data_IF_062772272354
#
_entry.id   IF_062772272354
#
_cell.length_a   1.000
_cell.length_b   1.000
_cell.length_c   1.000
_cell.angle_alpha   90.00
_cell.angle_beta   90.00
_cell.angle_gamma   90.00
#
_symmetry.space_group_name_H-M   'P 1'
#
loop_
_entity.id
_entity.type
_entity.pdbx_description
1 polymer ?
#
# COMPACT_ATOMS: atom_id res chain seq x y z
N UNK A 1 19.44 -33.79 55.52
CA UNK A 1 19.91 -33.50 53.73
C UNK A 1 18.80 -33.38 52.84
N UNK A 2 17.86 -32.26 53.07
CA UNK A 2 16.70 -32.45 51.67
C UNK A 2 17.33 -31.41 50.25
N UNK A 3 17.76 -32.68 49.13
CA UNK A 3 18.40 -31.61 48.17
C UNK A 3 17.44 -31.56 47.37
N UNK A 4 17.45 -29.76 47.21
CA UNK A 4 16.00 -29.26 46.45
C UNK A 4 16.57 -29.78 44.83
N UNK A 5 16.38 -30.40 44.14
CA UNK A 5 16.72 -30.34 42.59
C UNK A 5 15.47 -28.55 41.71
N UNK A 6 16.26 -27.70 41.51
CA UNK A 6 15.64 -26.66 40.80
C UNK A 6 16.02 -27.43 39.54
N UNK A 7 15.10 -27.27 38.85
CA UNK A 7 14.36 -27.40 37.30
C UNK A 7 14.76 -25.89 36.36
N UNK A 8 15.89 -25.63 36.23
CA UNK A 8 16.21 -24.29 35.42
C UNK A 8 15.18 -24.50 34.07
N UNK A 9 14.13 -23.71 33.52
CA UNK A 9 13.59 -23.20 32.69
C UNK A 9 14.36 -22.54 31.83
N UNK A 10 15.18 -23.45 30.40
CA UNK A 10 15.47 -22.74 29.17
C UNK A 10 14.46 -21.74 28.89
N UNK A 11 14.65 -20.63 29.04
CA UNK A 11 13.70 -19.71 27.95
C UNK A 11 14.38 -19.82 26.06
N UNK A 12 13.55 -20.50 25.41
CA UNK A 12 13.71 -20.43 24.18
C UNK A 12 13.22 -18.73 23.64
N UNK A 13 14.63 -17.99 22.91
CA UNK A 13 14.04 -16.70 22.69
C UNK A 13 13.76 -17.19 21.34
N UNK A 14 12.60 -16.91 20.73
CA UNK A 14 11.82 -16.87 19.39
C UNK A 14 12.44 -15.28 18.79
N UNK A 15 13.50 -15.66 17.77
CA UNK A 15 14.05 -14.92 17.11
C UNK A 15 12.78 -14.22 16.30
N UNK A 16 11.58 -13.23 16.33
CA UNK A 16 10.94 -12.13 15.13
C UNK A 16 11.65 -12.18 14.32
N UNK A 17 11.61 -12.57 13.30
CA UNK A 17 11.84 -12.21 11.88
C UNK A 17 11.21 -10.99 12.21
N UNK A 18 12.27 -9.99 11.60
CA UNK A 18 11.82 -8.79 11.57
C UNK A 18 10.77 -8.37 10.15
N UNK A 19 9.33 -7.61 10.55
CA UNK A 19 8.72 -7.67 9.42
C UNK A 19 9.13 -6.43 8.84
N UNK A 20 9.41 -6.51 7.04
CA UNK A 20 9.26 -5.86 6.46
C UNK A 20 8.93 -4.78 6.32
N UNK A 21 9.12 -3.07 6.61
CA UNK A 21 8.32 -2.19 6.10
C UNK A 21 8.34 -2.04 4.53
N UNK A 22 6.91 -2.30 4.58
CA UNK A 22 6.45 -2.10 2.89
C UNK A 22 5.00 -1.19 2.84
N UNK A 23 4.58 -0.90 1.33
CA UNK A 23 3.42 -0.43 1.03
C UNK A 23 2.06 -1.54 1.08
N UNK A 24 0.97 -1.53 2.09
CA UNK A 24 0.45 -2.40 2.86
C UNK A 24 -1.16 -2.31 1.53
N UNK A 25 -1.68 -0.91 1.74
CA UNK A 25 -2.59 -0.71 0.68
C UNK A 25 -2.42 0.97 0.18
N UNK A 26 -2.92 1.06 -0.44
CA UNK A 26 -2.50 2.71 -1.23
C UNK A 26 -4.27 3.16 -2.12
N UNK A 27 -4.81 4.22 -1.33
CA UNK A 27 -5.59 4.49 -2.52
C UNK A 27 -5.47 5.78 -2.86
N UNK A 28 -5.80 6.10 -3.84
CA UNK A 28 -5.81 7.76 -4.98
C UNK A 28 -7.12 8.53 -5.14
N UNK A 29 -7.86 7.30 -6.06
CA UNK A 29 -8.68 7.92 -6.69
C UNK A 29 -10.06 7.26 -6.04
N UNK A 30 -11.36 8.28 -6.08
CA UNK A 30 -12.50 7.65 -5.72
C UNK A 30 -13.72 8.49 -6.44
N UNK A 31 -14.53 8.18 -6.39
CA UNK A 31 -15.83 8.34 -7.06
C UNK A 31 -15.78 10.28 -6.18
N UNK A 32 -15.78 10.92 -6.87
CA UNK A 32 -16.46 12.69 -6.58
C UNK A 32 -15.14 13.05 -6.10
N UNK A 33 -14.97 13.76 -4.73
CA UNK A 33 -13.90 14.52 -4.13
C UNK A 33 -12.92 13.51 -3.39
N UNK A 34 -11.80 13.72 -3.67
CA UNK A 34 -10.93 12.62 -3.38
C UNK A 34 -10.58 12.95 -1.60
N UNK A 35 -10.85 12.61 -0.75
CA UNK A 35 -11.16 12.71 0.72
C UNK A 35 -10.54 11.65 1.07
N UNK A 36 -10.77 11.05 0.63
CA UNK A 36 -9.97 9.09 1.15
C UNK A 36 -8.93 8.53 0.79
N UNK A 37 -7.83 9.85 0.78
CA UNK A 37 -6.71 9.25 -0.42
C UNK A 37 -5.77 8.22 1.10
N UNK A 38 -4.76 7.56 1.11
CA UNK A 38 -3.66 7.11 2.13
C UNK A 38 -2.82 6.01 1.34
N UNK A 39 -1.79 6.49 2.32
CA UNK A 39 -1.21 5.36 2.09
C UNK A 39 -0.80 4.72 3.38
N UNK A 40 -0.76 3.27 3.78
CA UNK A 40 -0.59 2.46 5.09
C UNK A 40 0.61 1.25 4.39
N UNK A 41 1.46 1.59 5.64
CA UNK A 41 2.51 1.00 5.77
C UNK A 41 2.68 -0.32 6.92
N UNK A 42 2.76 -1.46 5.89
CA UNK A 42 2.72 -2.27 7.26
C UNK A 42 4.36 -2.65 8.15
N UNK A 43 4.06 -2.25 9.39
CA UNK A 43 5.33 -2.72 9.87
C UNK A 43 5.47 -3.41 11.46
N UNK A 44 6.31 -3.21 12.06
CA UNK A 44 6.01 -3.72 13.19
C UNK A 44 5.42 -2.77 14.29
N UNK A 45 4.47 -3.76 15.38
CA UNK A 45 4.07 -3.02 16.25
C UNK A 45 4.42 -1.71 17.31
N UNK A 46 3.96 -1.02 16.87
CA UNK A 46 4.58 0.82 17.81
C UNK A 46 7.18 0.69 16.85
N UNK A 47 6.76 0.49 16.04
CA UNK A 47 8.22 0.47 15.24
C UNK A 47 8.46 1.66 14.66
N UNK A 48 9.38 2.30 15.00
CA UNK A 48 9.71 3.93 14.70
C UNK A 48 10.17 3.85 13.41
N UNK A 49 9.45 4.43 12.60
CA UNK A 49 9.15 4.47 10.72
C UNK A 49 9.97 6.15 10.55
N UNK A 50 10.24 6.92 11.49
CA UNK A 50 11.00 8.44 11.24
C UNK A 50 12.11 8.38 10.43
N UNK A 51 12.84 7.25 10.14
CA UNK A 51 13.66 7.24 8.73
C UNK A 51 13.74 6.89 7.70
N UNK A 52 12.31 6.55 7.53
CA UNK A 52 11.10 6.42 6.32
C UNK A 52 10.57 7.75 5.45
N UNK A 53 10.52 8.27 4.44
CA UNK A 53 9.53 9.15 3.63
C UNK A 53 8.52 8.57 3.01
N UNK A 54 7.56 8.37 3.03
CA UNK A 54 6.89 8.43 1.44
C UNK A 54 6.68 9.37 0.85
N UNK A 55 7.27 9.23 -0.43
CA UNK A 55 7.38 9.77 -1.78
C UNK A 55 6.23 9.55 -2.75
N UNK A 56 5.74 10.35 -3.46
CA UNK A 56 4.72 9.99 -5.09
C UNK A 56 5.70 11.10 -5.43
N UNK A 57 5.63 11.17 -7.23
CA UNK A 57 6.56 11.50 -8.18
C UNK A 57 5.59 11.71 -9.13
N UNK A 58 5.45 13.01 -9.49
CA UNK A 58 4.37 13.14 -10.97
C UNK A 58 4.85 12.42 -12.29
N UNK A 59 4.05 11.44 -12.79
CA UNK A 59 4.74 11.10 -14.30
C UNK A 59 4.02 11.15 -15.36
N UNK A 60 2.73 12.10 -15.89
CA UNK A 60 2.00 12.28 -16.63
C UNK A 60 2.67 13.37 -17.53
N UNK A 61 2.60 13.13 -18.65
CA UNK A 61 3.75 14.06 -19.50
C UNK A 61 3.30 14.93 -20.13
N UNK A 62 1.50 15.39 -19.86
CA UNK A 62 0.93 16.76 -19.95
C UNK A 62 0.78 17.32 -18.68
N UNK A 63 1.25 16.59 -17.38
CA UNK A 63 1.69 17.93 -16.29
C UNK A 63 3.32 18.22 -16.23
N UNK A 64 3.91 17.90 -14.84
CA UNK A 64 5.14 18.49 -14.68
C UNK A 64 5.56 17.32 -14.26
N UNK A 65 6.11 16.32 -14.81
CA UNK A 65 6.37 15.04 -14.91
C UNK A 65 7.82 15.01 -14.36
N UNK A 66 8.24 14.04 -13.34
CA UNK A 66 9.82 14.06 -12.80
C UNK A 66 9.52 14.53 -11.30
N UNK A 67 8.55 15.64 -11.31
CA UNK A 67 7.94 16.41 -9.88
C UNK A 67 7.84 15.04 -8.89
N UNK A 68 8.61 15.73 -7.37
CA UNK A 68 8.65 15.41 -6.16
C UNK A 68 7.21 16.21 -5.42
N UNK A 69 5.77 15.68 -5.88
CA UNK A 69 4.73 16.14 -5.52
C UNK A 69 4.33 16.05 -4.21
N UNK A 70 4.78 14.91 -3.30
CA UNK A 70 4.38 14.44 -1.66
C UNK A 70 5.59 14.58 -1.23
N UNK A 71 6.08 14.60 0.12
CA UNK A 71 7.64 13.96 0.29
C UNK A 71 6.95 14.01 2.02
N UNK A 72 6.22 13.01 2.55
CA UNK A 72 6.36 12.81 3.73
C UNK A 72 6.84 11.88 5.21
N UNK A 73 7.61 12.72 5.82
CA UNK A 73 8.44 11.82 6.69
C UNK A 73 7.36 11.01 7.68
N UNK A 74 7.79 9.67 7.64
CA UNK A 74 6.57 9.05 8.45
C UNK A 74 7.24 9.26 10.12
N UNK A 75 6.01 8.30 11.29
CA UNK A 75 6.28 8.71 12.12
C UNK A 75 6.52 7.34 12.89
N UNK A 76 5.44 6.82 14.05
CA UNK A 76 5.65 5.43 14.79
C UNK A 76 4.50 4.44 14.26
N UNK A 77 4.83 3.48 13.87
CA UNK A 77 3.40 2.65 13.59
C UNK A 77 2.47 2.42 14.48
N UNK A 78 0.72 2.07 14.59
CA UNK A 78 0.26 1.77 15.75
C UNK A 78 0.53 0.64 16.22
N UNK A 79 0.29 -0.10 17.11
CA UNK A 79 0.21 -1.27 18.07
C UNK A 79 -0.68 -2.44 17.05
N UNK A 80 -1.51 -1.99 16.24
CA UNK A 80 -1.68 -3.24 15.16
C UNK A 80 -0.71 -3.29 13.85
N UNK A 81 0.52 -3.16 13.97
CA UNK A 81 1.34 -3.28 13.14
C UNK A 81 1.17 -2.42 11.82
N UNK A 82 0.25 -1.43 12.16
CA UNK A 82 0.15 -0.11 10.67
C UNK A 82 0.62 0.74 10.78
N UNK A 83 0.87 1.53 9.56
CA UNK A 83 1.41 3.44 9.74
C UNK A 83 0.52 3.76 8.61
N UNK A 84 -0.43 4.81 8.95
CA UNK A 84 -2.06 5.17 7.65
C UNK A 84 -1.39 6.97 7.66
N UNK A 85 -0.78 7.11 6.68
CA UNK A 85 -0.62 8.57 6.32
C UNK A 85 -2.14 8.81 5.52
N UNK A 86 -2.72 9.61 5.22
CA UNK A 86 -3.76 9.58 4.42
C UNK A 86 -4.87 11.06 4.89
N UNK A 87 -5.87 11.51 4.25
CA UNK A 87 -6.43 12.51 4.09
C UNK A 87 -7.24 12.46 5.86
N UNK A 88 -7.73 13.70 5.95
CA UNK A 88 -8.40 13.58 7.01
C UNK A 88 -9.52 13.01 7.71
N UNK A 89 -10.38 12.98 6.66
CA UNK A 89 -11.48 11.97 6.83
C UNK A 89 -11.48 10.36 6.93
N UNK A 90 -9.77 9.65 6.44
CA UNK A 90 -9.27 8.49 6.88
C UNK A 90 -9.70 7.81 8.36
N UNK A 91 -9.92 6.69 8.46
CA UNK A 91 -10.10 6.06 9.68
C UNK A 91 -9.15 5.37 10.23
N UNK A 92 -8.28 5.97 11.56
CA UNK A 92 -7.29 5.06 11.89
C UNK A 92 -6.11 5.91 11.53
N UNK A 93 -6.23 7.00 11.22
CA UNK A 93 -5.25 8.00 11.02
C UNK A 93 -3.92 7.73 12.19
N UNK A 94 -2.50 7.59 11.46
CA UNK A 94 -1.35 8.06 12.23
C UNK A 94 -0.69 9.38 11.88
N UNK A 95 -0.93 9.91 10.88
CA UNK A 95 -0.67 10.88 9.92
C UNK A 95 -1.61 11.70 9.37
N UNK A 96 -1.84 12.89 9.09
CA UNK A 96 -2.74 13.99 8.48
C UNK A 96 -2.02 14.35 7.24
N UNK A 97 -2.11 13.87 6.23
CA UNK A 97 -1.64 14.74 5.48
C UNK A 97 -2.18 15.99 4.24
N UNK A 98 -3.19 15.91 4.93
CA UNK A 98 -4.47 16.92 4.13
C UNK A 98 -5.77 16.68 4.09
N UNK A 99 -6.82 17.85 3.52
CA UNK A 99 -8.16 17.30 3.81
C UNK A 99 -8.53 16.77 2.39
N UNK A 100 -8.14 16.43 1.36
CA UNK A 100 -8.52 16.16 -0.12
C UNK A 100 -7.51 16.59 -0.71
N UNK A 101 -7.73 15.44 -2.27
CA UNK A 101 -6.62 15.36 -3.14
C UNK A 101 -5.50 15.75 -2.55
N UNK A 102 -4.87 14.68 -2.25
CA UNK A 102 -3.07 14.97 -1.48
C UNK A 102 -2.40 14.27 -2.50
N UNK A 103 -2.87 13.22 -2.94
CA UNK A 103 -2.22 12.03 -4.11
C UNK A 103 -2.90 12.54 -5.26
N UNK A 104 -2.19 13.08 -6.33
CA UNK A 104 -2.40 13.54 -7.62
C UNK A 104 -3.43 12.56 -8.02
N UNK A 105 -4.29 12.54 -8.98
CA UNK A 105 -4.98 11.71 -10.06
C UNK A 105 -4.11 11.63 -11.39
N UNK A 106 -3.54 10.51 -11.24
CA UNK A 106 -3.01 10.35 -12.54
C UNK A 106 -1.95 9.45 -13.08
N UNK A 107 -0.74 9.61 -14.08
CA UNK A 107 0.60 8.33 -13.53
C UNK A 107 1.15 8.67 -12.75
N UNK A 108 1.52 8.05 -11.57
CA UNK A 108 2.43 8.30 -10.39
C UNK A 108 3.20 7.59 -10.23
N UNK A 109 4.79 7.73 -9.41
CA UNK A 109 4.96 6.73 -8.81
C UNK A 109 5.55 6.67 -7.28
N UNK A 110 4.82 5.91 -6.46
CA UNK A 110 4.34 5.80 -5.06
C UNK A 110 6.06 5.03 -4.57
N UNK A 111 6.52 5.71 -3.38
CA UNK A 111 7.60 5.29 -3.13
C UNK A 111 7.61 5.20 -1.41
N UNK A 112 8.68 4.09 -1.03
CA UNK A 112 9.05 4.16 0.32
C UNK A 112 10.63 4.20 0.51
N UNK A 113 11.07 5.67 0.84
CA UNK A 113 12.52 6.10 1.20
C UNK A 113 12.91 6.06 2.15
N UNK A 114 14.24 5.32 2.28
CA UNK A 114 14.94 5.37 3.04
C UNK A 114 16.28 6.37 3.37
N UNK A 115 16.58 7.51 4.22
CA UNK A 115 17.50 8.47 4.14
C UNK A 115 17.16 9.34 3.45
N UNK A 116 15.88 9.72 2.80
CA UNK A 116 15.36 10.73 1.56
C UNK A 116 16.24 11.91 1.86
N UNK A 117 16.70 12.47 0.19
CA UNK A 117 17.83 13.91 0.25
C UNK A 117 17.10 14.27 -0.78
N UNK A 118 15.68 14.55 -0.90
CA UNK A 118 15.03 15.41 -2.20
C UNK A 118 14.30 16.24 -1.28
N UNK A 119 12.92 16.88 -2.24
CA UNK A 119 12.27 17.72 -1.09
C UNK A 119 10.82 17.65 -2.26
N UNK A 120 9.75 18.23 -1.77
CA UNK A 120 8.98 18.54 -2.40
C UNK A 120 9.03 19.65 -3.50
N UNK A 121 8.58 19.44 -4.67
CA UNK A 121 8.87 20.28 -5.87
C UNK A 121 10.30 19.97 -6.28
N UNK A 122 10.84 19.35 -5.99
CA UNK A 122 11.99 18.65 -6.62
C UNK A 122 11.88 17.80 -8.27
N UNK A 123 12.45 18.19 -9.08
CA UNK A 123 12.52 17.55 -10.34
C UNK A 123 13.61 16.67 -10.74
N UNK A 124 13.31 15.17 -10.33
CA UNK A 124 13.91 14.07 -10.03
C UNK A 124 14.32 13.62 -11.73
N UNK A 125 13.72 14.39 -12.88
CA UNK A 125 14.11 14.14 -14.43
C UNK A 125 14.46 15.37 -15.26
N UNK A 126 15.23 15.78 -15.48
CA UNK A 126 15.51 17.52 -15.80
C UNK A 126 15.80 17.18 -17.11
N UNK A 127 16.76 16.24 -17.61
CA UNK A 127 16.48 15.95 -19.30
C UNK A 127 15.25 15.56 -20.00
N UNK A 128 13.78 15.27 -19.30
CA UNK A 128 13.29 14.74 -19.43
C UNK A 128 13.10 13.52 -20.53
N UNK A 129 13.62 12.18 -20.31
CA UNK A 129 13.99 11.29 -21.07
C UNK A 129 13.33 9.95 -20.31
N UNK A 130 12.52 10.45 -19.38
CA UNK A 130 11.45 9.53 -18.43
C UNK A 130 12.60 8.72 -17.33
N UNK A 131 14.07 8.72 -16.93
CA UNK A 131 14.33 8.37 -16.36
C UNK A 131 14.98 9.43 -15.17
N UNK A 132 15.19 8.44 -13.85
CA UNK A 132 15.84 9.72 -12.74
C UNK A 132 17.49 10.18 -13.04
N UNK A 133 17.50 11.18 -12.89
CA UNK A 133 18.65 11.55 -13.19
C UNK A 133 19.76 11.48 -12.02
N UNK A 134 19.06 11.25 -11.01
CA UNK A 134 19.88 10.57 -9.75
C UNK A 134 19.09 9.71 -8.44
N UNK A 135 19.52 9.75 -7.36
CA UNK A 135 19.57 8.76 -6.31
C UNK A 135 18.57 9.50 -5.19
N UNK A 136 17.47 9.48 -4.93
CA UNK A 136 16.81 10.20 -3.75
C UNK A 136 16.80 9.71 -2.41
N UNK A 137 17.73 8.83 -2.41
CA UNK A 137 17.56 7.91 -1.20
C UNK A 137 17.68 5.95 -1.69
N UNK A 138 17.59 5.43 -0.08
CA UNK A 138 17.85 3.89 -0.22
C UNK A 138 15.75 3.75 -0.81
N UNK A 139 15.73 2.59 -1.82
CA UNK A 139 13.77 2.72 -1.98
C UNK A 139 14.11 1.30 -1.62
N UNK A 140 13.09 1.56 -0.59
CA UNK A 140 12.48 0.30 0.61
C UNK A 140 11.81 -0.78 -0.41
N UNK A 141 10.74 0.22 -1.03
CA UNK A 141 9.81 -0.60 -1.33
C UNK A 141 8.81 0.25 -2.49
N UNK A 142 8.34 0.47 -3.41
CA UNK A 142 7.89 1.01 -5.02
C UNK A 142 6.70 0.21 -5.22
N UNK A 143 5.85 0.99 -6.39
CA UNK A 143 4.76 0.62 -6.85
C UNK A 143 4.60 1.94 -8.20
N UNK A 144 3.90 1.78 -9.17
CA UNK A 144 3.57 2.91 -10.08
C UNK A 144 2.25 2.95 -10.69
N UNK A 145 1.67 4.02 -10.98
CA UNK A 145 0.09 3.89 -11.27
C UNK A 145 0.45 4.39 -13.14
N UNK A 146 -0.14 3.71 -13.84
CA UNK A 146 0.12 4.41 -15.09
C UNK A 146 -1.77 4.70 -15.57
N UNK A 147 -2.52 5.98 -15.56
CA UNK A 147 -3.47 5.99 -16.40
C UNK A 147 -3.66 6.33 -17.37
N UNK A 148 -2.57 6.06 -18.45
CA UNK A 148 -2.60 6.05 -19.99
C UNK A 148 -1.18 6.23 -20.43
N UNK A 149 -1.54 6.26 -22.04
CA UNK A 149 -1.02 7.60 -22.79
C UNK A 149 0.70 6.72 -22.56
N UNK A 150 1.88 7.90 -22.90
CA UNK A 150 2.94 7.34 -23.00
C UNK A 150 3.76 8.02 -21.80
N UNK A 151 2.89 7.67 -20.92
CA UNK A 151 3.50 8.65 -19.67
C UNK A 151 4.87 7.81 -18.88
N UNK A 152 5.22 8.79 -17.73
CA UNK A 152 6.81 7.91 -17.10
C UNK A 152 6.44 7.43 -15.55
N UNK A 153 7.19 6.10 -15.39
CA UNK A 153 6.88 5.79 -14.51
C UNK A 153 8.43 5.33 -13.78
N UNK A 154 9.11 5.89 -12.84
CA UNK A 154 10.59 6.24 -12.49
C UNK A 154 10.77 4.99 -11.31
N UNK A 155 12.47 4.68 -11.52
CA UNK A 155 13.14 3.76 -11.03
C UNK A 155 12.81 2.68 -11.14
N UNK A 156 12.02 2.29 -12.35
CA UNK A 156 11.12 1.28 -12.90
C UNK A 156 10.45 0.10 -11.71
N UNK A 157 9.56 0.87 -11.42
CA UNK A 157 8.58 0.72 -10.31
C UNK A 157 8.07 -0.16 -11.34
N UNK A 158 7.67 -1.51 -10.73
CA UNK A 158 6.21 -2.68 -10.79
C UNK A 158 5.26 -1.61 -11.01
N UNK A 159 4.61 -2.20 -12.36
CA UNK A 159 2.97 -0.95 -12.18
C UNK A 159 2.26 -2.02 -11.15
N UNK A 160 1.04 -0.98 -10.80
CA UNK A 160 -0.42 -1.68 -10.16
C UNK A 160 -0.99 -2.39 -11.30
N UNK A 161 -2.07 -3.19 -10.81
CA UNK A 161 -2.82 -3.45 -11.82
C UNK A 161 -3.79 -2.33 -12.77
N UNK A 162 -4.10 -2.61 -13.54
CA UNK A 162 -4.83 -1.66 -14.38
C UNK A 162 -6.53 -1.84 -14.26
N UNK A 163 -7.57 -1.17 -14.04
CA UNK A 163 -8.51 -1.05 -14.22
C UNK A 163 -9.34 -1.22 -15.03
N UNK A 164 -8.70 -2.21 -16.10
CA UNK A 164 -9.98 -2.21 -17.21
C UNK A 164 -9.07 -0.91 -18.71
N UNK A 165 -9.50 -0.40 -18.90
CA UNK A 165 -9.36 0.92 -19.62
C UNK A 165 -8.73 2.00 -18.77
N UNK A 166 -9.23 2.04 -17.44
CA UNK A 166 -9.16 3.40 -16.57
C UNK A 166 -8.16 2.52 -15.42
N UNK A 167 -7.30 4.14 -15.13
CA UNK A 167 -6.48 3.83 -13.91
C UNK A 167 -7.08 2.94 -12.61
N UNK A 168 -6.59 2.55 -12.15
CA UNK A 168 -6.96 1.57 -10.33
C UNK A 168 -7.54 2.76 -10.01
N UNK A 169 -7.85 2.80 -8.86
CA UNK A 169 -8.54 3.84 -7.80
C UNK A 169 -7.49 3.99 -6.73
N UNK A 170 -7.25 1.97 -6.49
CA UNK A 170 -5.77 2.72 -5.55
C UNK A 170 -5.74 0.44 -5.83
N UNK A 171 -4.61 0.40 -4.88
CA UNK A 171 -3.99 -1.42 -4.55
C UNK A 171 -3.86 -1.77 -3.03
N UNK A 172 -4.11 -3.04 -2.87
CA UNK A 172 -3.90 -3.79 -1.91
C UNK A 172 -3.21 -5.11 -2.03
N UNK A 173 -2.20 -5.12 -0.47
CA UNK A 173 -1.91 -6.15 -0.82
C UNK A 173 -3.06 -7.46 -0.18
N UNK A 174 -2.94 -8.72 -0.57
CA UNK A 174 -3.70 -9.66 0.24
C UNK A 174 -3.69 -10.63 1.36
N UNK A 175 -2.23 -10.69 0.99
CA UNK A 175 -1.41 -10.99 2.12
C UNK A 175 -0.46 -10.05 2.96
N UNK A 176 -1.16 -9.43 4.46
CA UNK A 176 -0.48 -8.02 4.54
C UNK A 176 1.12 -8.04 4.55
N UNK A 177 1.80 -7.58 4.25
CA UNK A 177 3.29 -7.31 4.36
C UNK A 177 4.14 -8.01 3.75
N UNK A 178 3.25 -9.20 2.91
CA UNK A 178 4.13 -10.32 2.46
C UNK A 178 3.67 -10.81 1.17
N UNK A 179 2.50 -10.46 0.76
CA UNK A 179 1.70 -10.95 -0.54
C UNK A 179 2.45 -9.95 -1.39
N UNK A 180 1.81 -10.24 -2.99
CA UNK A 180 1.86 -8.99 -3.91
C UNK A 180 0.69 -7.73 -3.56
N UNK A 181 1.28 -6.42 -3.82
CA UNK A 181 0.25 -5.26 -4.39
C UNK A 181 -0.35 -5.51 -5.43
N UNK A 182 -1.61 -5.95 -4.90
CA UNK A 182 -2.36 -6.23 -6.36
C UNK A 182 -3.90 -6.70 -6.47
N UNK A 183 -4.04 -6.24 -5.44
CA UNK A 183 -5.36 -6.33 -5.40
C UNK A 183 -6.12 -4.61 -5.41
N UNK A 184 -6.84 -4.61 -6.62
CA UNK A 184 -7.81 -3.67 -6.89
C UNK A 184 -8.56 -3.06 -5.60
N UNK A 185 -8.58 -1.77 -5.45
CA UNK A 185 -9.40 -1.32 -4.53
C UNK A 185 -10.60 -0.21 -5.58
N UNK A 186 -11.69 -0.17 -5.05
CA UNK A 186 -12.94 0.41 -5.76
C UNK A 186 -12.62 1.85 -5.64
N UNK A 187 -13.16 2.73 -6.38
CA UNK A 187 -13.58 4.07 -6.57
C UNK A 187 -14.50 4.67 -5.22
N UNK A 188 -15.78 3.75 -4.83
CA UNK A 188 -16.45 3.51 -4.23
C UNK A 188 -16.24 3.42 -2.65
N UNK A 189 -16.13 4.12 -1.68
CA UNK A 189 -15.25 3.95 -0.40
C UNK A 189 -16.55 3.01 0.44
N UNK A 190 -16.35 1.90 0.96
CA UNK A 190 -17.11 0.67 1.50
C UNK A 190 -18.68 0.57 0.77
N UNK A 191 -18.74 0.52 -0.45
CA UNK A 191 -19.30 -0.03 -1.41
C UNK A 191 -19.29 -0.96 -2.53
N UNK A 192 -18.31 -1.89 -2.41
CA UNK A 192 -17.70 -2.90 -2.92
C UNK A 192 -17.25 -4.23 -2.62
N UNK A 193 -18.17 -4.93 -3.74
CA UNK A 193 -18.16 -6.56 -3.68
C UNK A 193 -16.81 -7.18 -4.34
N UNK A 194 -16.05 -8.12 -3.10
CA UNK A 194 -15.16 -8.79 -3.87
C UNK A 194 -15.56 -9.70 -4.29
N UNK A 195 -16.87 -10.34 -4.45
CA UNK A 195 -17.10 -11.16 -5.62
C UNK A 195 -18.04 -11.12 -6.64
N UNK A 196 -18.52 -9.98 -6.71
CA UNK A 196 -19.11 -9.50 -8.24
C UNK A 196 -18.41 -8.59 -8.93
N UNK A 197 -17.53 -7.40 -8.14
CA UNK A 197 -16.70 -6.77 -9.17
C UNK A 197 -15.01 -6.93 -8.78
N UNK A 198 -15.04 -7.60 -7.97
CA UNK A 198 -13.62 -7.76 -7.66
C UNK A 198 -12.57 -7.11 -7.32
N UNK A 199 -13.45 -6.15 -6.47
CA UNK A 199 -12.31 -4.77 -5.92
C UNK A 199 -13.19 -5.01 -4.50
N UNK A 200 -12.02 -4.19 -3.93
CA UNK A 200 -11.84 -4.30 -1.97
C UNK A 200 -12.53 -3.05 -1.82
N UNK A 201 -12.87 -3.56 -0.36
CA UNK A 201 -13.25 -2.04 0.17
C UNK A 201 -11.53 -1.39 1.06
N UNK A 202 -11.52 -0.19 1.17
CA UNK A 202 -10.50 0.39 1.43
C UNK A 202 -10.43 -0.42 3.33
N UNK A 203 -9.32 -0.98 3.79
CA UNK A 203 -9.10 -1.30 5.60
C UNK A 203 -8.11 -0.26 6.16
N UNK A 204 -7.82 0.75 6.12
CA UNK A 204 -6.91 1.89 7.06
C UNK A 204 -6.96 1.20 8.49
N UNK A 205 -5.86 0.51 8.88
CA UNK A 205 -4.93 0.07 10.29
C UNK A 205 -6.01 -1.26 10.54
N UNK A 206 -5.94 -1.95 9.34
CA UNK A 206 -6.78 -3.17 9.55
C UNK A 206 -6.09 -4.18 8.26
N UNK A 207 -6.04 -5.10 8.79
CA UNK A 207 -6.04 -6.66 7.64
C UNK A 207 -6.85 -6.23 6.26
N UNK A 208 -6.07 -5.91 4.87
CA UNK A 208 -6.62 -5.77 3.75
C UNK A 208 -7.63 -7.34 4.06
N UNK A 209 -8.69 -6.59 3.25
CA UNK A 209 -9.71 -7.99 2.64
C UNK A 209 -9.51 -8.03 0.83
N UNK A 210 -9.27 -9.44 0.71
CA UNK A 210 -9.21 -9.94 -0.81
C UNK A 210 -10.79 -10.44 -1.21
N UNK A 211 -10.49 -10.55 -2.47
CA UNK A 211 -11.49 -11.55 -3.18
C UNK A 211 -10.75 -12.88 -3.61
N UNK A 212 -10.81 -13.61 -3.15
CA UNK A 212 -10.99 -14.71 -3.11
C UNK A 212 -11.84 -15.04 -4.43
N UNK A 213 -10.78 -15.30 -5.53
CA UNK A 213 -12.15 -16.55 -6.81
C UNK A 213 -12.35 -17.33 -5.32
N UNK A 214 -14.00 -17.45 -5.57
CA UNK A 214 -14.66 -18.10 -4.68
C UNK A 214 -14.19 -19.83 -5.09
N UNK A 215 -13.89 -20.08 -4.35
CA UNK A 215 -13.01 -21.52 -4.05
C UNK A 215 -14.62 -22.50 -4.28
N UNK A 216 -14.28 -22.72 -6.05
CA UNK A 216 -15.25 -23.62 -6.43
C UNK A 216 -16.90 -23.59 -5.90
N UNK A 217 -18.43 -23.67 -7.08
CA UNK A 217 -18.85 -24.25 -7.03
C UNK A 217 -18.93 -25.58 -7.06
N UNK A 218 -18.34 -26.46 -6.33
CA UNK A 218 -18.03 -27.77 -6.45
C UNK A 218 -18.50 -28.31 -4.89
N UNK A 219 -18.49 -27.81 -3.62
CA UNK A 219 -19.33 -27.68 -2.54
C UNK A 219 -20.85 -28.08 -2.32
N UNK A 220 -21.57 -27.54 -3.36
CA UNK A 220 -23.28 -27.95 -3.35
C UNK A 220 -23.68 -29.63 -3.87
N UNK A 221 -22.73 -29.92 -4.98
CA UNK A 221 -22.92 -31.76 -5.80
C UNK A 221 -23.08 -32.59 -4.92
N UNK A 222 -22.46 -32.64 -3.40
CA UNK A 222 -22.30 -34.09 -2.75
C UNK A 222 -23.27 -33.97 -1.89
N UNK A 223 -24.60 -33.20 -1.59
CA UNK A 223 -25.49 -33.49 -0.52
C UNK A 223 -26.75 -33.86 -1.53
N UNK A 224 -26.84 -33.38 -2.60
CA UNK A 224 -27.88 -33.82 -3.72
C UNK A 224 -27.54 -35.38 -4.08
N UNK A 225 -27.09 -36.02 -4.07
CA UNK A 225 -26.80 -37.53 -4.46
C UNK A 225 -27.86 -38.16 -3.21
N UNK A 226 -28.02 -37.80 -2.53
CA UNK A 226 -28.70 -38.51 -1.13
C UNK A 226 -30.03 -38.64 -1.11
N UNK A 227 -30.70 -37.93 -1.88
CA UNK A 227 -32.07 -37.18 -1.83
C UNK A 227 -32.75 -37.94 -3.60
N UNK A 228 -31.90 -38.67 -4.22
CA UNK A 228 -32.66 -39.62 -5.34
C UNK A 228 -31.63 -41.45 -5.03
N UNK A 229 -32.32 -41.49 -4.12
CA UNK A 229 -32.21 -43.19 -3.54
C UNK A 229 -33.57 -43.79 -3.70
#
# INVERSE_FOLDING_TARGET
MKKAIVCGIAAIALASTAQAQVINELMISHAGTDNQEFVEICAQPNEDLSGLTFVVIEGDTTSNYGTIDVAVTLGTAGPDGYYVAGNTAVANLDQDIGASNVLENGTNTFLLVSGFTGAQGDDIDADGDGVADGSIGTIVDIIGRNDGGPDFVYYGAPLMPADGSFAAAGVARCEDCTGSLDQLLCFGVNNCDLGTDGYANITPGAANQCGGSTATEEASWGDVKSMFR
#
